data_IF_214262817222
#
_entry.id   IF_214262817222
#
_cell.length_a   1.000
_cell.length_b   1.000
_cell.length_c   1.000
_cell.angle_alpha   90.00
_cell.angle_beta   90.00
_cell.angle_gamma   90.00
#
_symmetry.space_group_name_H-M   'P 1'
#
loop_
_entity.id
_entity.type
_entity.pdbx_description
1 polymer ?
#
# COMPACT_ATOMS: atom_id res chain seq x y z
N UNK A 1 -25.54 29.72 -3.14
CA UNK A 1 -25.33 28.43 -4.48
C UNK A 1 -26.58 27.78 -4.16
N UNK A 2 -27.82 27.24 -4.82
CA UNK A 2 -28.43 26.72 -4.83
C UNK A 2 -28.18 25.27 -5.03
N UNK A 3 -28.04 24.72 -4.18
CA UNK A 3 -27.89 22.84 -4.38
C UNK A 3 -29.26 22.47 -4.92
N UNK A 4 -29.15 22.04 -6.00
CA UNK A 4 -30.37 21.35 -7.06
C UNK A 4 -30.25 19.75 -6.59
N UNK A 5 -31.31 19.22 -6.07
CA UNK A 5 -31.36 17.74 -5.70
C UNK A 5 -30.91 16.57 -7.05
N UNK A 6 -29.98 16.12 -6.68
CA UNK A 6 -29.30 15.38 -7.46
C UNK A 6 -30.62 14.47 -7.88
N UNK A 7 -30.33 14.57 -9.47
CA UNK A 7 -31.29 13.83 -10.29
C UNK A 7 -30.65 12.23 -10.34
N UNK A 8 -31.57 11.63 -9.95
CA UNK A 8 -31.53 9.85 -10.22
C UNK A 8 -31.38 9.96 -11.66
N UNK A 9 -30.28 9.16 -12.10
CA UNK A 9 -29.97 9.00 -13.74
C UNK A 9 -29.70 7.29 -13.96
N UNK A 10 -30.59 6.69 -14.57
CA UNK A 10 -30.33 5.59 -15.26
C UNK A 10 -28.90 5.43 -15.82
N UNK A 11 -28.29 3.86 -15.41
CA UNK A 11 -27.10 3.42 -16.42
C UNK A 11 -27.04 3.97 -18.13
N UNK A 12 -28.27 3.60 -18.80
CA UNK A 12 -28.03 4.03 -19.77
C UNK A 12 -27.89 5.27 -19.97
N UNK A 13 -28.86 6.65 -19.30
CA UNK A 13 -28.41 8.01 -19.18
C UNK A 13 -27.28 8.42 -18.88
N UNK A 14 -26.56 7.48 -17.88
CA UNK A 14 -25.38 8.22 -17.26
C UNK A 14 -24.38 7.62 -18.55
N UNK A 15 -24.16 6.54 -19.45
CA UNK A 15 -23.82 6.23 -20.11
C UNK A 15 -23.80 7.18 -21.51
N UNK A 16 -24.74 7.77 -21.60
CA UNK A 16 -24.93 8.67 -22.52
C UNK A 16 -24.56 9.95 -22.47
N UNK A 17 -24.22 10.71 -21.20
CA UNK A 17 -23.40 11.60 -20.64
C UNK A 17 -22.07 11.49 -21.30
N UNK A 18 -21.43 10.38 -20.60
CA UNK A 18 -20.57 10.09 -20.35
C UNK A 18 -19.75 10.12 -21.76
N UNK A 19 -20.18 9.48 -22.91
CA UNK A 19 -20.25 9.43 -24.51
C UNK A 19 -19.93 10.64 -25.06
N UNK A 20 -21.13 11.43 -24.74
CA UNK A 20 -21.22 13.33 -25.02
C UNK A 20 -20.36 13.85 -24.45
N UNK A 21 -19.66 13.85 -23.72
CA UNK A 21 -18.81 14.61 -22.44
C UNK A 21 -17.47 13.81 -23.09
N UNK A 22 -16.87 12.84 -23.63
CA UNK A 22 -15.49 12.31 -23.72
C UNK A 22 -14.76 13.26 -24.16
N UNK A 23 -14.89 13.63 -25.37
CA UNK A 23 -13.61 14.68 -25.69
C UNK A 23 -13.83 15.98 -25.31
N UNK A 24 -14.88 16.74 -24.65
CA UNK A 24 -14.83 17.88 -23.35
C UNK A 24 -14.16 17.69 -21.92
N UNK A 25 -12.46 17.97 -22.08
CA UNK A 25 -11.76 18.66 -20.98
C UNK A 25 -12.49 19.19 -19.72
N UNK A 26 -13.68 19.96 -20.22
CA UNK A 26 -14.34 21.16 -19.57
C UNK A 26 -15.40 20.51 -18.49
N UNK A 27 -15.64 18.99 -19.17
CA UNK A 27 -16.31 18.49 -18.34
C UNK A 27 -16.08 17.62 -17.28
N UNK A 28 -14.82 17.07 -17.25
CA UNK A 28 -14.09 16.40 -16.18
C UNK A 28 -13.53 17.16 -15.07
N UNK A 29 -12.92 16.59 -13.98
CA UNK A 29 -12.21 16.83 -12.79
C UNK A 29 -10.75 17.00 -13.42
N UNK A 30 -10.02 17.93 -12.68
CA UNK A 30 -8.67 17.87 -12.65
C UNK A 30 -8.25 16.14 -12.17
N UNK A 31 -6.86 15.62 -13.62
CA UNK A 31 -6.94 14.10 -13.25
C UNK A 31 -5.63 14.35 -12.13
N UNK A 32 -6.17 13.04 -11.34
CA UNK A 32 -5.67 12.81 -10.08
C UNK A 32 -4.00 12.38 -10.27
N UNK A 33 -3.27 13.02 -10.05
CA UNK A 33 -1.23 12.69 -10.11
C UNK A 33 -1.53 11.40 -8.84
N UNK A 34 -1.55 10.06 -9.31
CA UNK A 34 -1.53 9.32 -8.40
C UNK A 34 0.44 8.43 -7.99
N UNK A 35 0.80 8.76 -6.80
CA UNK A 35 2.18 9.09 -7.10
C UNK A 35 2.13 7.28 -6.16
N UNK A 36 2.76 5.95 -6.71
CA UNK A 36 2.37 5.12 -6.30
C UNK A 36 4.07 5.38 -5.11
N UNK A 37 3.73 4.55 -3.75
CA UNK A 37 4.68 4.93 -2.76
C UNK A 37 6.24 4.22 -3.76
N UNK A 38 7.03 4.80 -2.96
CA UNK A 38 8.68 4.75 -3.58
C UNK A 38 8.91 3.15 -3.48
N UNK A 39 8.78 2.44 -5.13
CA UNK A 39 9.33 0.77 -4.75
C UNK A 39 10.46 1.00 -4.21
N UNK A 40 11.28 -0.07 -3.84
CA UNK A 40 12.68 -0.53 -3.35
C UNK A 40 12.81 -2.13 -3.91
N UNK A 41 13.39 -1.92 -4.54
CA UNK A 41 13.84 -3.72 -5.87
C UNK A 41 15.15 -3.86 -4.53
N UNK A 42 14.97 -4.87 -3.37
CA UNK A 42 15.75 -5.29 -3.26
C UNK A 42 15.83 -6.86 -3.97
N UNK A 43 17.47 -7.39 -4.57
CA UNK A 43 17.36 -8.42 -4.83
C UNK A 43 18.29 -9.68 -3.48
N UNK A 44 17.75 -10.67 -3.42
CA UNK A 44 17.70 -12.12 -3.07
C UNK A 44 18.76 -13.15 -3.41
N UNK A 45 19.60 -13.72 -3.05
CA UNK A 45 19.97 -14.84 -3.45
C UNK A 45 18.86 -16.18 -3.66
N UNK A 46 19.16 -16.43 -4.73
CA UNK A 46 17.84 -17.74 -4.68
C UNK A 46 17.48 -18.50 -3.81
N UNK A 47 18.31 -18.94 -2.81
CA UNK A 47 18.75 -20.11 -1.99
C UNK A 47 17.53 -19.27 -0.73
N UNK A 48 17.56 -17.94 -0.64
CA UNK A 48 17.12 -17.47 0.23
C UNK A 48 15.86 -17.28 0.17
N UNK A 49 15.20 -16.40 -1.25
CA UNK A 49 14.02 -16.48 -1.54
C UNK A 49 13.07 -17.56 -1.51
N UNK A 50 13.62 -18.94 -1.45
CA UNK A 50 12.91 -20.18 -1.91
C UNK A 50 12.82 -20.52 -0.40
N UNK A 51 13.92 -19.82 0.83
CA UNK A 51 12.95 -20.09 2.23
C UNK A 51 11.94 -19.24 2.68
N UNK A 52 12.00 -17.77 2.16
CA UNK A 52 11.41 -16.76 2.59
C UNK A 52 9.85 -17.86 2.17
N UNK A 53 9.91 -18.07 0.67
CA UNK A 53 8.85 -19.03 0.34
C UNK A 53 8.04 -19.95 1.29
N UNK A 54 9.10 -20.42 1.41
CA UNK A 54 8.37 -21.62 2.42
C UNK A 54 8.16 -21.21 3.75
N UNK A 55 8.46 -19.80 4.27
CA UNK A 55 8.00 -19.91 5.51
C UNK A 55 6.15 -18.76 5.39
N UNK A 56 6.69 -18.35 4.21
CA UNK A 56 5.22 -17.23 3.91
C UNK A 56 3.87 -18.00 3.58
N UNK A 57 4.63 -19.29 3.40
CA UNK A 57 3.29 -20.48 3.02
C UNK A 57 3.22 -20.96 4.64
N UNK A 58 4.31 -21.42 5.15
CA UNK A 58 4.22 -21.97 6.66
C UNK A 58 3.52 -21.38 7.43
N UNK A 59 3.28 -20.22 7.48
CA UNK A 59 2.84 -18.53 8.32
C UNK A 59 1.47 -18.46 7.91
N UNK A 60 0.99 -18.79 5.83
CA UNK A 60 -0.61 -18.23 5.63
C UNK A 60 -0.86 -17.07 5.47
N UNK A 61 0.96 -16.70 4.86
CA UNK A 61 0.62 -15.62 4.13
C UNK A 61 0.66 -15.92 2.67
N UNK A 62 -0.27 -14.49 1.93
CA UNK A 62 -0.86 -14.51 0.89
C UNK A 62 0.59 -14.72 -0.27
N UNK A 63 1.77 -13.95 0.04
CA UNK A 63 2.56 -13.94 -0.58
C UNK A 63 3.89 -13.38 -0.12
N UNK A 64 5.10 -13.49 -0.50
CA UNK A 64 6.58 -14.00 -0.02
C UNK A 64 6.80 -12.20 0.43
N UNK A 65 6.37 -11.20 -0.70
CA UNK A 65 6.86 -9.69 0.24
C UNK A 65 6.06 -9.39 1.49
N UNK A 66 4.43 -9.67 1.49
CA UNK A 66 3.72 -9.31 2.65
C UNK A 66 4.46 -9.94 4.03
N UNK A 67 4.92 -11.11 3.77
CA UNK A 67 6.10 -11.95 4.82
C UNK A 67 7.16 -11.67 5.14
N UNK A 68 7.92 -10.66 3.88
CA UNK A 68 9.26 -10.02 4.05
C UNK A 68 8.85 -8.72 5.07
N UNK A 69 8.15 -8.39 4.94
CA UNK A 69 7.67 -6.97 5.48
C UNK A 69 7.42 -6.79 6.59
N UNK A 70 6.33 -7.90 6.99
CA UNK A 70 6.49 -8.48 8.57
C UNK A 70 7.58 -8.74 9.21
N UNK A 71 8.46 -9.88 8.53
CA UNK A 71 9.62 -10.22 9.47
C UNK A 71 10.47 -8.97 9.65
N UNK A 72 11.01 -7.98 8.32
CA UNK A 72 11.69 -7.14 8.73
C UNK A 72 10.86 -5.83 9.98
N UNK A 73 9.86 -5.59 9.69
CA UNK A 73 8.95 -4.99 11.12
C UNK A 73 9.36 -5.73 12.41
N UNK A 74 9.37 -6.92 12.70
CA UNK A 74 9.17 -7.77 13.73
C UNK A 74 10.88 -7.80 14.03
N UNK A 75 11.62 -7.52 12.94
CA UNK A 75 13.00 -7.55 13.94
C UNK A 75 13.26 -6.31 14.30
N UNK A 76 13.02 -4.90 13.49
CA UNK A 76 13.01 -4.12 13.66
C UNK A 76 12.57 -3.58 15.11
N UNK A 77 11.11 -3.69 15.49
CA UNK A 77 10.44 -3.40 17.05
C UNK A 77 11.57 -4.28 17.97
N UNK A 78 11.99 -5.30 17.62
CA UNK A 78 13.01 -6.39 18.96
C UNK A 78 14.13 -5.50 18.93
N UNK A 79 14.89 -5.24 18.23
CA UNK A 79 16.51 -4.76 17.93
C UNK A 79 15.98 -3.81 18.81
N UNK A 80 14.73 -2.41 18.47
CA UNK A 80 14.82 -1.29 18.89
C UNK A 80 14.41 -1.41 20.39
N UNK A 81 13.66 -2.16 21.14
CA UNK A 81 12.94 -2.88 22.09
C UNK A 81 14.38 -3.27 23.27
N UNK A 82 15.34 -3.96 22.63
CA UNK A 82 16.66 -4.40 22.64
C UNK A 82 17.73 -3.17 23.40
N UNK A 83 17.25 -2.20 22.19
CA UNK A 83 18.47 -1.12 22.15
C UNK A 83 18.13 -0.07 23.30
N UNK A 84 16.95 -0.13 23.61
CA UNK A 84 16.28 0.79 23.98
C UNK A 84 16.74 0.41 26.08
N UNK A 85 16.19 -0.96 25.69
CA UNK A 85 16.61 -1.50 27.62
C UNK A 85 17.74 -1.50 27.64
N UNK A 86 19.14 -1.92 26.77
CA UNK A 86 20.60 -1.53 27.48
C UNK A 86 20.87 -0.04 27.20
N UNK A 87 20.01 0.45 26.72
CA UNK A 87 20.35 2.60 26.89
C UNK A 87 19.77 2.64 28.90
N UNK A 88 18.46 2.55 28.80
CA UNK A 88 18.02 2.33 30.37
C UNK A 88 19.35 1.82 31.27
N UNK A 89 19.96 0.66 31.19
CA UNK A 89 20.45 -0.15 31.67
C UNK A 89 21.94 0.91 31.54
N UNK A 90 22.67 1.52 30.67
CA UNK A 90 23.46 2.58 30.77
C UNK A 90 23.58 3.59 31.73
N UNK A 91 22.36 4.35 31.70
CA UNK A 91 22.14 5.71 32.58
C UNK A 91 21.41 5.18 34.01
N UNK A 92 21.43 3.96 34.45
CA UNK A 92 21.19 3.40 36.02
C UNK A 92 22.81 2.44 36.33
N UNK A 93 23.66 2.84 36.24
CA UNK A 93 24.74 2.01 36.79
C UNK A 93 24.67 1.86 38.39
#
# INVERSE_FOLDING_TARGET
>A
MSETPAKILTEAEIDDILIAQAEDESAWEEALQVHPAKWVALSLPDQLMARAAFLAQLDGESDVESWLMQAIQERIESEEATFLQKKRNFVHP
#
